data_IF_583611594338
#
_entry.id   IF_583611594338
#
_cell.length_a   1.000
_cell.length_b   1.000
_cell.length_c   1.000
_cell.angle_alpha   90.00
_cell.angle_beta   90.00
_cell.angle_gamma   90.00
#
_symmetry.space_group_name_H-M   'P 1'
#
loop_
_entity.id
_entity.type
_entity.pdbx_description
1 polymer ?
#
# COMPACT_ATOMS: atom_id res chain seq x y z
N UNK A 1 -14.30 12.85 36.88
CA UNK A 1 -14.11 12.73 35.76
C UNK A 1 -14.32 13.34 34.40
N UNK A 2 -13.18 13.97 33.85
CA UNK A 2 -13.25 14.97 32.71
C UNK A 2 -13.86 14.17 31.27
N UNK A 3 -14.80 14.87 30.89
CA UNK A 3 -15.54 14.15 29.30
C UNK A 3 -14.20 14.54 28.21
N UNK A 4 -13.44 13.64 27.34
CA UNK A 4 -13.01 14.29 26.26
C UNK A 4 -14.08 15.48 25.77
N UNK A 5 -12.99 15.94 25.27
CA UNK A 5 -13.45 17.39 24.13
C UNK A 5 -13.80 16.84 23.11
N UNK A 6 -14.67 17.48 22.16
CA UNK A 6 -14.73 16.99 20.55
C UNK A 6 -13.54 16.94 20.14
N UNK A 7 -12.62 18.18 19.96
CA UNK A 7 -11.43 18.52 19.53
C UNK A 7 -10.46 17.28 20.00
N UNK A 8 -10.40 16.72 21.20
CA UNK A 8 -9.70 16.00 21.77
C UNK A 8 -9.84 14.06 20.71
N UNK A 9 -11.13 14.09 20.46
CA UNK A 9 -12.00 12.98 19.68
C UNK A 9 -11.64 13.25 18.16
N UNK A 10 -11.50 14.09 17.59
CA UNK A 10 -10.39 14.26 16.23
C UNK A 10 -9.26 14.13 16.01
N UNK A 11 -8.51 14.82 16.35
CA UNK A 11 -7.32 14.91 16.64
C UNK A 11 -6.81 13.23 16.58
N UNK A 12 -7.74 12.58 17.92
CA UNK A 12 -7.06 10.65 17.79
C UNK A 12 -7.48 9.91 16.29
N UNK A 13 -8.51 10.54 15.68
CA UNK A 13 -9.28 9.95 14.56
C UNK A 13 -8.03 10.07 13.43
N UNK A 14 -8.13 11.43 13.43
CA UNK A 14 -7.06 11.95 12.19
C UNK A 14 -5.49 10.82 12.41
N UNK A 15 -4.57 10.81 13.49
CA UNK A 15 -3.72 10.32 13.55
C UNK A 15 -3.79 8.52 13.52
N UNK A 16 -4.93 7.80 14.27
CA UNK A 16 -4.90 7.15 13.74
C UNK A 16 -4.87 6.93 12.20
N UNK A 17 -5.90 7.12 11.79
CA UNK A 17 -6.23 7.30 9.75
C UNK A 17 -4.53 7.10 8.99
N UNK A 18 -3.59 8.14 9.97
CA UNK A 18 -2.41 8.29 9.43
C UNK A 18 -1.05 6.75 9.73
N UNK A 19 -1.71 6.34 11.03
CA UNK A 19 -0.59 5.09 11.60
C UNK A 19 -0.50 3.58 10.44
N UNK A 20 -2.32 3.89 10.08
CA UNK A 20 -2.04 2.12 9.00
C UNK A 20 -1.68 2.61 7.71
N UNK A 21 -1.20 3.69 6.82
CA UNK A 21 -0.14 3.86 6.09
C UNK A 21 1.36 3.62 5.46
N UNK A 22 1.41 2.42 6.52
CA UNK A 22 2.31 1.77 6.54
C UNK A 22 1.92 0.58 5.17
N UNK A 23 1.68 0.73 4.18
CA UNK A 23 1.91 -0.15 2.89
C UNK A 23 3.26 -0.90 3.49
N UNK A 24 3.28 -1.82 4.32
CA UNK A 24 3.90 -3.11 3.44
C UNK A 24 3.68 -3.99 2.18
N UNK A 25 4.40 -3.12 1.26
CA UNK A 25 4.62 -3.61 -0.03
C UNK A 25 6.21 -4.78 -0.15
N UNK A 26 5.35 -5.70 -0.66
CA UNK A 26 6.84 -7.50 -0.39
C UNK A 26 7.50 -6.37 -1.97
N UNK A 27 8.61 -6.28 -1.70
CA UNK A 27 9.21 -6.71 -2.85
C UNK A 27 10.44 -7.77 -3.42
N UNK A 28 9.77 -8.94 -2.55
CA UNK A 28 10.72 -9.82 -3.00
C UNK A 28 9.41 -11.05 -3.10
N UNK A 29 9.36 -11.98 -4.18
CA UNK A 29 8.74 -12.75 -4.74
C UNK A 29 9.55 -14.20 -4.55
N UNK A 30 9.24 -14.82 -3.44
CA UNK A 30 9.74 -16.29 -2.93
C UNK A 30 9.36 -17.09 -4.14
N UNK A 31 10.08 -18.42 -4.49
CA UNK A 31 9.88 -19.87 -5.23
C UNK A 31 8.27 -20.02 -4.72
N UNK A 32 7.48 -20.59 -4.95
CA UNK A 32 6.09 -21.16 -4.97
C UNK A 32 4.88 -20.10 -4.22
N UNK A 33 5.34 -18.57 -4.40
CA UNK A 33 4.54 -17.58 -4.28
C UNK A 33 3.93 -17.01 -5.56
N UNK A 34 2.85 -16.62 -5.52
CA UNK A 34 1.87 -15.86 -6.41
C UNK A 34 1.67 -14.55 -6.41
N UNK A 35 1.74 -13.93 -7.23
CA UNK A 35 1.10 -12.11 -7.76
C UNK A 35 -0.05 -12.56 -8.26
N UNK A 36 -1.00 -12.34 -7.52
CA UNK A 36 -2.47 -13.24 -8.13
C UNK A 36 -2.88 -11.37 -9.10
N UNK A 37 -3.65 -11.72 -10.03
CA UNK A 37 -4.13 -9.89 -10.66
C UNK A 37 -4.61 -9.29 -9.83
N UNK A 38 -4.34 -7.72 -10.13
CA UNK A 38 -4.20 -6.38 -9.21
C UNK A 38 -3.44 -6.42 -8.01
N UNK A 39 -2.81 -7.38 -7.82
CA UNK A 39 -1.40 -7.24 -6.96
C UNK A 39 -0.24 -7.20 -7.30
N UNK A 40 0.22 -6.35 -6.44
CA UNK A 40 1.99 -5.93 -6.96
C UNK A 40 2.98 -5.78 -5.70
N UNK A 41 4.38 -5.88 -6.12
CA UNK A 41 5.48 -6.03 -5.93
C UNK A 41 5.95 -4.43 -5.93
N UNK A 42 6.32 -3.92 -4.69
CA UNK A 42 6.82 -2.27 -4.77
C UNK A 42 7.98 -2.32 -4.12
N UNK A 43 9.07 -1.58 -4.86
CA UNK A 43 10.27 -1.09 -4.14
C UNK A 43 10.53 -0.02 -4.46
N UNK A 44 10.65 0.94 -3.42
CA UNK A 44 10.73 2.32 -3.81
C UNK A 44 9.83 3.11 -4.79
N UNK A 45 9.94 3.61 -5.96
CA UNK A 45 9.17 4.24 -7.05
C UNK A 45 9.26 2.90 -7.84
N UNK A 46 9.66 1.75 -8.16
CA UNK A 46 9.36 0.95 -8.69
C UNK A 46 8.17 -0.10 -8.02
N UNK A 47 7.57 -0.39 -9.21
CA UNK A 47 6.27 -1.30 -8.95
C UNK A 47 6.44 -2.67 -10.03
N UNK A 48 6.39 -3.97 -10.01
CA UNK A 48 6.04 -4.79 -10.78
C UNK A 48 4.51 -5.24 -10.70
N UNK A 49 3.53 -5.09 -11.48
CA UNK A 49 2.63 -5.30 -11.00
C UNK A 49 1.77 -6.64 -12.40
N UNK A 50 0.69 -7.89 -11.33
CA UNK A 50 -0.10 -8.34 -12.70
C UNK A 50 -1.10 -7.63 -12.25
N UNK A 51 -1.32 -7.48 -13.50
CA UNK A 51 -2.68 -6.68 -14.09
C UNK A 51 -3.46 -7.09 -14.19
N UNK A 52 -4.88 -7.08 -13.79
CA UNK A 52 -6.63 -7.50 -13.93
C UNK A 52 -6.78 -8.34 -15.36
N UNK A 53 -5.71 -7.71 -16.52
CA UNK A 53 -6.03 -7.48 -17.95
C UNK A 53 -5.04 -9.03 -18.42
N UNK A 54 -4.35 -9.79 -17.57
CA UNK A 54 -3.29 -10.57 -17.51
C UNK A 54 -1.65 -9.95 -18.19
N UNK A 55 -1.40 -8.81 -18.04
CA UNK A 55 -0.41 -8.23 -18.56
C UNK A 55 0.32 -8.06 -17.00
N UNK A 56 1.71 -8.56 -17.08
CA UNK A 56 2.81 -8.51 -16.24
C UNK A 56 3.67 -7.05 -16.32
N UNK A 57 3.41 -6.12 -15.81
CA UNK A 57 3.77 -4.62 -16.31
C UNK A 57 4.37 -4.35 -14.95
N UNK A 58 6.02 -3.41 -15.34
CA UNK A 58 6.70 -2.88 -14.50
C UNK A 58 6.88 -1.78 -14.59
N UNK A 59 6.72 -0.51 -13.38
CA UNK A 59 6.27 1.02 -13.62
C UNK A 59 7.79 1.47 -12.85
N UNK A 60 7.74 2.62 -13.60
CA UNK A 60 8.76 3.41 -13.05
C UNK A 60 7.85 4.79 -12.27
N UNK A 61 7.96 5.16 -11.57
CA UNK A 61 7.20 6.42 -10.89
C UNK A 61 5.55 6.39 -11.87
N UNK A 62 5.22 5.30 -11.85
CA UNK A 62 3.80 5.34 -12.48
C UNK A 62 3.76 4.98 -14.15
N UNK A 63 4.98 5.39 -15.05
CA UNK A 63 5.32 5.00 -16.15
C UNK A 63 5.65 3.40 -16.95
N UNK A 64 4.81 3.17 -17.49
CA UNK A 64 5.41 1.53 -17.73
C UNK A 64 6.67 1.77 -18.35
N UNK A 65 7.50 1.02 -18.43
CA UNK A 65 8.99 0.34 -19.15
C UNK A 65 8.90 -0.88 -19.03
#
# INVERSE_FOLDING_TARGET
MAKPSSLTLLTLFTLLATFFSSGFADNILYTNEIISGGASLTYAEYRLTMQSDCNLVLYDNNQVI
#
